data_IF_598389521349
#
_entry.id   IF_598389521349
#
_cell.length_a   1.000
_cell.length_b   1.000
_cell.length_c   1.000
_cell.angle_alpha   90.00
_cell.angle_beta   90.00
_cell.angle_gamma   90.00
#
_symmetry.space_group_name_H-M   'P 1'
#
loop_
_entity.id
_entity.type
_entity.pdbx_description
1 polymer ?
#
# COMPACT_ATOMS: atom_id res chain seq x y z
N UNK A 1 20.11 -12.82 -16.93
CA UNK A 1 19.14 -11.86 -16.88
C UNK A 1 20.16 -10.68 -15.88
N UNK A 2 20.25 -9.60 -16.81
CA UNK A 2 20.75 -8.76 -16.31
C UNK A 2 20.19 -8.24 -14.74
N UNK A 3 21.19 -7.28 -14.07
CA UNK A 3 20.56 -6.98 -12.85
C UNK A 3 20.29 -5.54 -13.13
N UNK A 4 18.90 -5.34 -13.44
CA UNK A 4 18.50 -3.93 -13.44
C UNK A 4 18.56 -3.11 -11.89
N UNK A 5 19.50 -2.55 -11.80
CA UNK A 5 19.80 -1.39 -10.69
C UNK A 5 18.37 -0.90 -10.01
N UNK A 6 17.72 -1.18 -9.19
CA UNK A 6 17.21 0.18 -8.75
C UNK A 6 17.46 1.34 -8.25
N UNK A 7 16.58 2.64 -8.99
CA UNK A 7 17.07 4.22 -8.08
C UNK A 7 17.20 3.78 -7.42
N UNK A 8 18.16 4.71 -6.57
CA UNK A 8 18.66 5.26 -5.10
C UNK A 8 17.26 5.81 -4.41
N UNK A 9 16.66 6.65 -5.58
CA UNK A 9 15.31 7.26 -4.78
C UNK A 9 14.32 6.81 -5.96
N UNK A 10 12.97 7.27 -5.32
CA UNK A 10 11.28 6.98 -6.26
C UNK A 10 10.73 7.65 -5.74
N UNK A 11 10.12 7.89 -6.88
CA UNK A 11 9.04 9.21 -5.63
C UNK A 11 7.74 8.25 -5.50
N UNK A 12 7.44 8.96 -4.00
CA UNK A 12 6.62 7.97 -3.02
C UNK A 12 5.93 8.90 -2.50
N UNK A 13 4.56 9.00 -2.04
CA UNK A 13 3.43 9.55 -1.70
C UNK A 13 3.15 9.01 -0.10
N UNK A 14 3.37 9.17 0.83
CA UNK A 14 3.01 8.63 2.21
C UNK A 14 1.82 9.54 2.82
N UNK A 15 0.42 8.55 3.13
CA UNK A 15 -0.63 9.09 3.86
C UNK A 15 -0.69 8.57 5.17
N UNK A 16 -0.86 9.20 6.43
CA UNK A 16 -1.75 8.67 7.91
C UNK A 16 -2.68 7.86 7.07
N UNK A 17 -3.31 6.74 7.84
CA UNK A 17 -4.88 6.00 8.24
C UNK A 17 -4.59 5.32 9.32
N UNK A 18 -6.15 4.87 9.28
CA UNK A 18 -6.93 3.94 10.52
C UNK A 18 -6.41 2.21 9.40
N UNK A 19 -5.65 1.42 10.44
CA UNK A 19 -5.84 0.21 9.31
C UNK A 19 -6.72 -0.61 10.52
N UNK A 20 -8.05 -1.37 10.47
CA UNK A 20 -8.83 -2.07 11.44
C UNK A 20 -8.81 -0.91 12.68
N UNK A 21 -8.88 0.35 12.96
CA UNK A 21 -9.13 1.36 14.07
C UNK A 21 -7.73 1.54 14.63
N UNK A 22 -6.50 0.44 14.14
CA UNK A 22 -5.14 0.96 14.38
C UNK A 22 -4.30 1.99 13.51
N UNK A 23 -3.56 3.19 14.47
CA UNK A 23 -2.88 3.75 13.55
C UNK A 23 -1.80 3.27 12.26
N UNK A 24 -2.14 3.87 11.43
CA UNK A 24 -1.34 3.00 10.04
C UNK A 24 -0.66 3.86 8.64
N UNK A 25 -0.42 3.46 7.95
CA UNK A 25 0.25 4.61 6.87
C UNK A 25 0.05 4.11 5.79
N UNK A 26 -0.41 4.57 4.42
CA UNK A 26 -0.20 3.84 3.41
C UNK A 26 1.14 4.98 2.66
N UNK A 27 1.85 3.80 1.63
CA UNK A 27 2.99 4.66 0.87
C UNK A 27 2.97 3.78 -0.56
N UNK A 28 2.39 4.55 -1.18
CA UNK A 28 2.53 4.74 -2.78
C UNK A 28 3.91 4.81 -3.49
N UNK A 29 4.49 4.19 -3.56
CA UNK A 29 5.78 3.93 -4.75
C UNK A 29 5.58 4.41 -6.02
N UNK A 30 5.85 5.11 -6.81
CA UNK A 30 5.84 5.49 -8.16
C UNK A 30 6.98 5.15 -8.87
N UNK A 31 7.66 4.11 -9.36
CA UNK A 31 9.21 3.91 -10.22
C UNK A 31 8.53 4.51 -11.18
N UNK A 32 9.27 5.43 -12.54
CA UNK A 32 9.11 6.13 -13.58
C UNK A 32 8.45 4.52 -14.40
N UNK A 33 9.43 3.70 -14.61
CA UNK A 33 9.41 2.75 -15.52
C UNK A 33 8.54 1.32 -15.11
N UNK A 34 8.13 1.51 -13.75
CA UNK A 34 7.80 0.05 -13.06
C UNK A 34 6.67 0.41 -12.66
N UNK A 35 5.33 -0.54 -12.51
CA UNK A 35 3.84 -0.52 -12.09
C UNK A 35 3.80 0.10 -10.29
N UNK A 36 2.95 0.83 -9.98
CA UNK A 36 3.18 1.27 -8.36
C UNK A 36 3.35 0.38 -7.70
N UNK A 37 3.60 0.76 -6.58
CA UNK A 37 3.99 -0.21 -5.64
C UNK A 37 3.27 0.03 -4.32
N UNK A 38 2.39 -0.48 -3.35
CA UNK A 38 1.51 -0.20 -2.41
C UNK A 38 2.09 -0.62 -0.86
N UNK A 39 2.46 0.17 -0.39
CA UNK A 39 2.74 -0.54 1.61
C UNK A 39 2.51 -0.28 2.53
N UNK A 40 1.34 -1.18 2.87
CA UNK A 40 0.44 -0.68 4.17
C UNK A 40 1.29 -1.00 5.51
N UNK A 41 1.26 0.18 6.51
CA UNK A 41 1.44 -0.46 7.70
C UNK A 41 0.48 -0.42 8.91
N UNK A 42 0.19 -0.84 9.74
CA UNK A 42 -0.40 -0.81 10.76
C UNK A 42 0.32 -0.55 12.05
N UNK A 43 -0.06 -0.05 12.69
CA UNK A 43 1.06 0.64 14.28
C UNK A 43 0.05 -0.59 15.22
N UNK A 44 0.46 -0.25 16.62
CA UNK A 44 0.36 -0.60 17.87
C UNK A 44 0.81 -2.39 17.86
N UNK A 45 1.60 -2.91 18.64
CA UNK A 45 1.92 -4.00 19.23
C UNK A 45 1.17 -5.39 18.82
N UNK A 46 1.41 -6.34 17.94
CA UNK A 46 0.41 -7.13 17.88
C UNK A 46 0.40 -8.04 15.97
N UNK A 47 1.44 -8.94 15.84
CA UNK A 47 1.51 -9.66 14.72
C UNK A 47 0.45 -9.83 13.23
N UNK A 48 -1.03 -9.85 14.18
CA UNK A 48 -1.81 -10.28 12.86
C UNK A 48 -2.55 -9.41 12.46
N UNK A 49 -2.67 -7.59 12.90
CA UNK A 49 -2.82 -6.76 12.04
C UNK A 49 -1.99 -6.17 11.22
N UNK A 50 -0.55 -5.97 11.48
CA UNK A 50 0.71 -5.31 10.89
C UNK A 50 0.62 -6.70 9.59
N UNK A 51 0.78 -8.19 9.90
CA UNK A 51 0.48 -9.13 9.64
C UNK A 51 -0.76 -8.40 7.68
N UNK A 52 -1.40 -8.71 8.24
CA UNK A 52 -2.46 -8.63 7.49
C UNK A 52 -2.66 -7.03 6.65
N UNK A 53 -1.98 -6.44 7.12
CA UNK A 53 -1.60 -5.17 6.64
C UNK A 53 -1.04 -5.67 5.32
N UNK A 54 0.59 -5.51 5.57
CA UNK A 54 1.65 -6.00 5.04
C UNK A 54 1.30 -6.97 4.07
N UNK A 55 0.54 -8.17 4.34
CA UNK A 55 -0.44 -9.29 3.20
C UNK A 55 -1.03 -8.71 1.99
N UNK A 56 -2.14 -7.56 2.67
CA UNK A 56 -2.66 -6.65 1.08
C UNK A 56 -2.20 -5.88 0.64
N UNK A 57 -0.72 -4.83 1.03
CA UNK A 57 -0.62 -4.15 0.58
C UNK A 57 0.86 -4.85 -0.44
N UNK A 58 1.22 -5.95 -0.15
CA UNK A 58 2.05 -7.17 -1.03
C UNK A 58 0.70 -7.59 -2.10
N UNK A 59 -0.13 -8.12 -1.98
CA UNK A 59 -1.57 -8.58 -2.86
C UNK A 59 -1.50 -7.70 -3.71
N UNK A 60 -2.52 -6.24 -3.92
CA UNK A 60 -2.36 -5.00 -4.30
C UNK A 60 -0.97 -4.75 -5.54
N UNK A 61 0.10 -4.97 -4.63
CA UNK A 61 1.50 -4.49 -5.67
C UNK A 61 1.52 -5.23 -6.62
N UNK A 62 1.08 -6.63 -6.39
CA UNK A 62 1.67 -7.65 -7.10
C UNK A 62 0.53 -7.50 -8.34
N UNK A 63 -1.04 -7.51 -7.89
CA UNK A 63 -1.61 -7.79 -8.82
C UNK A 63 -1.60 -6.07 -10.12
N UNK A 64 -1.27 -5.48 -9.36
CA UNK A 64 -1.19 -3.98 -9.84
C UNK A 64 0.54 -3.99 -11.26
N UNK A 65 1.34 -5.07 -10.08
CA UNK A 65 2.32 -5.48 -11.61
C UNK A 65 1.65 -6.46 -12.41
N UNK A 66 0.53 -6.77 -12.78
CA UNK A 66 0.29 -7.89 -13.32
C UNK A 66 -1.12 -6.96 -13.96
N UNK A 67 -1.14 -5.73 -13.94
CA UNK A 67 -2.22 -4.98 -14.89
C UNK A 67 -3.58 -5.07 -14.06
N UNK A 68 -3.52 -5.39 -13.06
CA UNK A 68 -5.01 -4.92 -12.40
C UNK A 68 -4.91 -3.55 -12.04
N UNK A 69 -6.29 -2.64 -11.98
CA UNK A 69 -6.64 -0.89 -11.52
C UNK A 69 -6.50 -1.17 -10.39
N UNK A 70 -6.28 0.37 -9.71
CA UNK A 70 -6.70 0.75 -8.39
C UNK A 70 -7.79 0.56 -7.89
N UNK A 71 -8.93 0.51 -8.69
CA UNK A 71 -10.13 0.86 -8.52
C UNK A 71 -10.87 -0.81 -8.27
N UNK A 72 -9.91 -2.29 -8.41
CA UNK A 72 -10.36 -3.38 -8.79
C UNK A 72 -9.68 -3.94 -7.06
N UNK A 73 -9.67 -2.73 -6.35
CA UNK A 73 -9.36 -3.32 -5.01
C UNK A 73 -9.87 -2.58 -3.93
N UNK A 74 -10.79 -1.42 -4.71
CA UNK A 74 -11.30 -0.68 -3.82
C UNK A 74 -12.12 -1.78 -2.96
N UNK A 75 -13.32 -2.97 -3.00
CA UNK A 75 -13.62 -3.24 -1.54
C UNK A 75 -12.96 -4.28 -0.50
N UNK A 76 -11.60 -4.29 -1.36
CA UNK A 76 -11.19 -5.15 -0.09
C UNK A 76 -10.11 -3.89 0.57
N UNK A 77 -9.84 -2.84 0.46
CA UNK A 77 -9.35 -1.43 1.37
C UNK A 77 -10.50 -0.91 1.93
N UNK A 78 -12.03 -0.97 1.53
CA UNK A 78 -13.27 -0.90 2.65
C UNK A 78 -13.11 -1.55 3.79
N UNK A 79 -12.94 -2.96 3.30
CA UNK A 79 -12.86 -4.25 4.39
C UNK A 79 -12.13 -3.86 5.45
N UNK A 80 -10.66 -3.29 5.50
CA UNK A 80 -9.77 -3.05 6.06
C UNK A 80 -10.17 -2.03 6.91
N UNK A 81 -11.01 -1.33 6.89
CA UNK A 81 -11.05 0.68 7.15
C UNK A 81 -10.72 1.21 6.64
N UNK A 82 -9.82 1.58 5.19
CA UNK A 82 -9.42 1.85 4.58
C UNK A 82 -10.04 2.55 3.53
N UNK A 83 -11.52 3.73 3.91
CA UNK A 83 -12.08 4.50 3.13
C UNK A 83 -11.47 5.67 2.39
N UNK A 84 -12.33 5.95 1.48
CA UNK A 84 -11.60 7.09 0.48
C UNK A 84 -11.82 8.26 1.51
N UNK A 85 -12.64 8.74 2.30
CA UNK A 85 -12.66 9.81 3.41
C UNK A 85 -11.54 9.70 4.42
N UNK A 86 -10.70 8.79 4.83
CA UNK A 86 -9.59 8.52 5.45
C UNK A 86 -8.35 9.55 4.99
N UNK A 87 -8.51 9.88 3.66
CA UNK A 87 -7.39 9.75 3.03
C UNK A 87 -7.01 11.30 2.98
N UNK A 88 -7.57 12.20 3.87
CA UNK A 88 -7.42 13.50 4.23
C UNK A 88 -6.20 14.14 4.68
N UNK A 89 -5.11 14.75 4.47
CA UNK A 89 -4.04 15.42 4.69
C UNK A 89 -4.13 15.98 5.58
N UNK A 90 -3.54 15.59 6.73
CA UNK A 90 -2.24 16.18 7.56
C UNK A 90 -1.20 16.63 7.33
#
# INVERSE_FOLDING_TARGET
MAQVRLPRQRSSETVSVRVGGYAGRVTVVRPDDRPPQVLLMAGGHGSTVAGFADAIGTAISLGLANGAGFDDYRVALELVGLSADQLERE
#
